data_IF_764227532427
#
_entry.id   IF_764227532427
#
_cell.length_a   1.000
_cell.length_b   1.000
_cell.length_c   1.000
_cell.angle_alpha   90.00
_cell.angle_beta   90.00
_cell.angle_gamma   90.00
#
_symmetry.space_group_name_H-M   'P 1'
#
loop_
_entity.id
_entity.type
_entity.pdbx_description
1 polymer ?
#
# COMPACT_ATOMS: atom_id res chain seq x y z
N UNK A 1 -0.51 -0.41 5.40
CA UNK A 1 -0.02 -0.84 6.45
C UNK A 1 -0.47 -1.31 7.28
N UNK A 2 -1.21 -1.28 8.18
CA UNK A 2 -2.38 -1.74 9.58
C UNK A 2 -3.99 -2.68 8.43
N UNK A 3 -3.90 -2.35 7.35
CA UNK A 3 -5.34 -3.16 6.67
C UNK A 3 -4.00 -4.48 6.41
N UNK A 4 -2.90 -4.57 5.70
CA UNK A 4 -2.20 -5.63 5.44
C UNK A 4 -1.81 -6.82 7.06
N UNK A 5 -1.64 -5.92 7.78
CA UNK A 5 -1.34 -6.97 9.44
C UNK A 5 -2.39 -7.41 9.77
N UNK A 6 -3.70 -6.52 9.37
CA UNK A 6 -5.06 -6.99 10.04
C UNK A 6 -5.53 -8.54 8.87
N UNK A 7 -5.46 -8.53 8.34
CA UNK A 7 -6.24 -9.28 6.62
C UNK A 7 -5.15 -10.34 6.50
N UNK A 8 -3.63 -10.89 7.11
CA UNK A 8 -3.01 -11.57 6.58
C UNK A 8 -2.34 -12.09 7.86
N UNK A 9 -2.13 -13.40 8.44
CA UNK A 9 -1.34 -14.06 9.56
C UNK A 9 -0.10 -14.33 8.52
N UNK A 10 1.01 -13.66 8.98
CA UNK A 10 1.78 -14.18 8.88
C UNK A 10 2.79 -14.80 10.26
N UNK A 11 4.02 -16.12 9.47
CA UNK A 11 4.21 -16.52 10.48
C UNK A 11 5.67 -15.75 10.68
N UNK A 12 6.30 -15.45 10.02
CA UNK A 12 7.72 -14.68 9.55
C UNK A 12 8.02 -13.57 9.81
N UNK A 13 8.80 -12.76 10.59
CA UNK A 13 9.28 -11.62 10.64
C UNK A 13 9.36 -10.95 8.94
N UNK A 14 10.39 -12.18 8.23
CA UNK A 14 10.74 -11.62 6.27
C UNK A 14 9.61 -12.09 5.59
N UNK A 15 8.35 -12.95 5.92
CA UNK A 15 7.18 -12.93 5.59
C UNK A 15 6.08 -11.71 5.28
N UNK A 16 6.07 -11.02 6.76
CA UNK A 16 5.70 -9.75 7.13
C UNK A 16 6.32 -8.99 6.19
N UNK A 17 7.58 -8.81 5.87
CA UNK A 17 8.41 -7.57 5.20
C UNK A 17 8.35 -7.85 3.88
N UNK A 18 8.48 -8.64 2.77
CA UNK A 18 8.04 -9.08 1.93
C UNK A 18 6.21 -8.90 1.42
N UNK A 19 5.48 -9.36 2.20
CA UNK A 19 3.27 -9.00 2.72
C UNK A 19 3.53 -7.18 2.37
N UNK A 20 3.96 -6.62 3.44
CA UNK A 20 3.99 -4.94 3.86
C UNK A 20 4.92 -4.76 2.29
N UNK A 21 5.99 -5.05 1.66
CA UNK A 21 6.89 -4.13 0.38
C UNK A 21 5.20 -4.03 -0.43
N UNK A 22 4.60 -5.38 -0.94
CA UNK A 22 3.89 -5.72 -2.13
C UNK A 22 2.54 -4.92 -1.62
N UNK A 23 2.04 -4.72 -0.62
CA UNK A 23 0.63 -3.75 0.33
C UNK A 23 1.31 -2.36 -0.25
N UNK A 24 2.27 -1.70 0.28
CA UNK A 24 2.81 -0.30 -0.28
C UNK A 24 2.75 -0.09 -1.79
N UNK A 25 3.13 -0.83 -2.49
CA UNK A 25 3.28 -0.61 -3.52
C UNK A 25 1.83 -0.90 -4.08
N UNK A 26 0.99 -1.93 -4.24
CA UNK A 26 -0.43 -2.01 -4.05
C UNK A 26 -1.10 -0.68 -4.05
N UNK A 27 -0.98 -0.10 -2.44
CA UNK A 27 -1.63 0.91 -2.02
C UNK A 27 -1.21 2.24 -2.89
N UNK A 28 0.00 2.59 -3.24
CA UNK A 28 0.17 3.80 -3.83
C UNK A 28 0.20 4.08 -5.38
N UNK A 29 0.12 2.63 -5.88
CA UNK A 29 0.15 2.80 -7.21
C UNK A 29 -0.85 2.28 -7.97
N UNK A 30 -1.69 1.34 -7.14
CA UNK A 30 -3.24 0.75 -8.28
C UNK A 30 -4.40 0.24 -7.29
N UNK A 31 -4.19 1.48 -5.83
CA UNK A 31 -5.48 1.55 -5.28
C UNK A 31 -6.11 2.75 -5.31
N UNK A 32 -7.51 2.95 -5.84
CA UNK A 32 -7.64 4.02 -5.85
C UNK A 32 -8.40 4.59 -4.93
N UNK A 33 -8.04 6.39 -4.35
CA UNK A 33 -8.28 6.86 -2.62
C UNK A 33 -9.43 7.88 -3.20
N UNK A 34 -11.14 7.64 -2.93
CA UNK A 34 -11.80 8.58 -2.64
C UNK A 34 -11.40 10.04 -2.26
N UNK A 35 -10.75 10.36 -1.44
CA UNK A 35 -10.10 11.65 -0.88
C UNK A 35 -9.42 12.37 -1.88
N UNK A 36 -8.99 11.34 -2.68
CA UNK A 36 -8.06 11.84 -3.63
C UNK A 36 -8.91 11.97 -5.30
N UNK A 37 -10.01 11.70 -5.15
CA UNK A 37 -10.71 12.33 -6.14
C UNK A 37 -10.48 11.03 -7.05
N UNK A 38 -9.98 9.51 -6.27
CA UNK A 38 -10.60 8.39 -7.24
C UNK A 38 -8.80 8.22 -7.47
N UNK A 39 -8.25 8.80 -8.20
CA UNK A 39 -6.58 8.87 -7.76
C UNK A 39 -5.53 8.19 -6.85
N UNK A 40 -4.57 7.34 -7.23
CA UNK A 40 -3.68 6.81 -6.50
C UNK A 40 -2.55 7.62 -6.28
N UNK A 41 -2.01 7.42 -4.42
CA UNK A 41 -1.26 8.30 -4.06
C UNK A 41 0.05 8.92 -5.31
N UNK A 42 0.40 7.64 -5.94
CA UNK A 42 1.43 8.39 -7.21
C UNK A 42 0.94 9.00 -8.11
N UNK A 43 0.12 8.68 -8.53
CA UNK A 43 -1.01 10.24 -9.32
C UNK A 43 -1.54 11.28 -8.48
N UNK A 44 -1.36 11.46 -7.44
CA UNK A 44 -1.63 12.72 -6.83
C UNK A 44 -0.40 13.56 -6.42
N UNK A 45 0.61 12.68 -5.72
CA UNK A 45 1.80 13.21 -5.49
C UNK A 45 2.81 13.26 -6.09
N UNK A 46 3.09 12.05 -7.16
CA UNK A 46 4.26 11.40 -7.29
C UNK A 46 5.47 12.29 -8.31
N UNK A 47 4.18 14.06 -8.43
CA UNK A 47 4.94 15.01 -9.18
C UNK A 47 6.18 15.94 -8.54
N UNK A 48 5.73 15.85 -6.94
CA UNK A 48 6.80 16.55 -5.97
C UNK A 48 7.95 15.67 -5.60
N UNK A 49 8.93 15.43 -6.41
CA UNK A 49 10.22 15.58 -5.87
C UNK A 49 11.14 16.67 -6.59
#
# INVERSE_FOLDING_TARGET
KYECVYLHAFETGSELRAGLARWITYYNTLRQHSGLAGQTPTEAYGRIA
#
